data_IF_745112809516
#
_entry.id   IF_745112809516
#
_cell.length_a   1.000
_cell.length_b   1.000
_cell.length_c   1.000
_cell.angle_alpha   90.00
_cell.angle_beta   90.00
_cell.angle_gamma   90.00
#
_symmetry.space_group_name_H-M   'P 1'
#
loop_
_entity.id
_entity.type
_entity.pdbx_description
1 polymer ?
#
# COMPACT_ATOMS: atom_id res chain seq x y z
N UNK A 1 -49.45 -19.55 25.61
CA UNK A 1 -48.74 -18.34 24.70
C UNK A 1 -47.10 -18.72 25.42
N UNK A 2 -46.05 -20.14 25.66
CA UNK A 2 -44.56 -19.49 25.54
C UNK A 2 -43.54 -20.64 24.76
N UNK A 3 -44.26 -21.43 23.46
CA UNK A 3 -43.17 -21.96 22.84
C UNK A 3 -42.84 -20.81 21.61
N UNK A 4 -43.52 -20.21 21.15
CA UNK A 4 -43.35 -19.39 19.79
C UNK A 4 -41.87 -18.25 20.23
N UNK A 5 -41.58 -17.99 21.43
CA UNK A 5 -40.98 -17.42 22.51
C UNK A 5 -39.44 -18.19 22.21
N UNK A 6 -39.35 -19.29 22.07
CA UNK A 6 -38.55 -20.28 22.61
C UNK A 6 -37.44 -20.72 21.16
N UNK A 7 -38.55 -20.45 20.30
CA UNK A 7 -38.19 -20.88 18.83
C UNK A 7 -37.44 -19.81 17.98
N UNK A 8 -37.38 -18.30 18.45
CA UNK A 8 -37.51 -17.18 17.49
C UNK A 8 -36.19 -17.18 18.38
N UNK A 9 -35.55 -17.18 19.65
CA UNK A 9 -34.41 -17.34 20.38
C UNK A 9 -33.50 -18.43 20.02
N UNK A 10 -34.03 -19.65 19.10
CA UNK A 10 -32.65 -20.68 19.28
C UNK A 10 -32.69 -20.36 16.89
N UNK A 11 -33.27 -19.59 16.57
CA UNK A 11 -32.47 -19.50 15.72
C UNK A 11 -32.00 -18.03 15.26
N UNK A 12 -32.06 -17.29 16.31
CA UNK A 12 -31.49 -15.73 16.20
C UNK A 12 -29.63 -16.49 16.96
N UNK A 13 -29.84 -17.34 17.83
CA UNK A 13 -28.22 -17.83 17.99
C UNK A 13 -27.76 -18.90 16.72
N UNK A 14 -28.68 -20.02 16.04
CA UNK A 14 -28.07 -20.52 15.03
C UNK A 14 -27.69 -19.53 13.61
N UNK A 15 -28.30 -18.27 13.35
CA UNK A 15 -27.99 -17.18 12.38
C UNK A 15 -26.68 -16.80 13.01
N UNK A 16 -26.56 -16.02 14.27
CA UNK A 16 -24.86 -15.88 14.79
C UNK A 16 -24.08 -16.86 14.65
N UNK A 17 -24.10 -18.57 15.03
CA UNK A 17 -23.10 -19.49 14.76
C UNK A 17 -22.84 -19.55 13.21
N UNK A 18 -23.71 -19.07 12.38
CA UNK A 18 -23.09 -19.71 11.44
C UNK A 18 -22.54 -18.36 10.37
N UNK A 19 -22.37 -17.61 11.21
CA UNK A 19 -21.83 -16.05 10.37
C UNK A 19 -20.53 -16.03 11.37
N UNK A 20 -19.79 -17.06 11.76
CA UNK A 20 -18.18 -17.31 11.92
C UNK A 20 -17.56 -16.93 10.57
N UNK A 21 -17.34 -15.95 9.71
CA UNK A 21 -16.33 -15.66 8.61
C UNK A 21 -15.29 -16.22 8.90
N UNK A 22 -15.01 -17.17 8.07
CA UNK A 22 -13.73 -17.43 7.31
C UNK A 22 -12.96 -15.69 6.83
N UNK A 23 -12.90 -14.95 7.63
CA UNK A 23 -11.60 -13.58 7.47
C UNK A 23 -10.55 -14.44 6.95
N UNK A 24 -10.50 -14.45 6.53
CA UNK A 24 -9.04 -14.60 5.56
C UNK A 24 -8.61 -13.52 5.85
N UNK A 25 -7.80 -13.20 6.63
CA UNK A 25 -6.69 -12.18 6.78
C UNK A 25 -6.11 -12.36 5.59
N UNK A 26 -5.63 -11.73 4.64
CA UNK A 26 -5.11 -11.74 3.85
C UNK A 26 -4.10 -11.84 3.96
N UNK A 27 -3.07 -12.97 3.69
CA UNK A 27 -1.74 -13.86 4.14
C UNK A 27 -0.57 -12.27 3.48
N UNK A 28 -0.13 -11.35 4.57
CA UNK A 28 1.30 -10.69 4.57
C UNK A 28 1.37 -11.85 3.03
N UNK A 29 1.66 -10.58 2.07
CA UNK A 29 2.28 -11.35 1.08
C UNK A 29 3.82 -11.50 1.19
N UNK A 30 4.19 -12.65 0.67
CA UNK A 30 5.48 -12.98 0.75
C UNK A 30 6.90 -12.09 0.91
N UNK A 31 6.78 -11.32 1.79
CA UNK A 31 8.18 -10.36 1.75
C UNK A 31 9.44 -10.32 1.01
N UNK A 32 9.48 -10.31 -0.82
CA UNK A 32 10.22 -9.91 -1.03
C UNK A 32 10.84 -8.88 -0.74
N UNK A 33 12.09 -8.70 -0.33
CA UNK A 33 12.73 -7.06 0.38
C UNK A 33 11.99 -6.15 0.14
N UNK A 34 11.17 -5.13 0.29
CA UNK A 34 10.69 -3.57 0.55
C UNK A 34 12.11 -2.88 0.18
N UNK A 35 12.36 -2.36 -1.04
CA UNK A 35 13.24 -1.27 -1.10
C UNK A 35 12.64 0.24 -0.27
N UNK A 36 13.52 0.33 0.94
CA UNK A 36 13.77 1.66 1.93
C UNK A 36 14.66 2.13 2.13
N UNK A 37 14.58 3.71 1.22
CA UNK A 37 15.19 4.90 1.80
C UNK A 37 15.22 6.22 2.23
N UNK A 38 15.64 6.65 2.39
CA UNK A 38 14.83 7.98 3.76
C UNK A 38 15.85 9.06 3.34
N UNK A 39 16.66 9.28 1.95
CA UNK A 39 17.31 10.36 0.74
C UNK A 39 16.59 11.34 0.20
N UNK A 40 15.09 11.10 0.07
CA UNK A 40 15.15 11.72 -1.13
C UNK A 40 14.57 13.41 -0.62
N UNK A 41 15.28 14.38 -0.84
CA UNK A 41 15.30 15.44 -0.28
C UNK A 41 13.90 16.73 -1.23
N UNK A 42 13.10 16.65 -0.66
CA UNK A 42 12.40 18.33 -0.48
C UNK A 42 13.20 19.28 -0.60
N UNK A 43 13.55 20.01 -1.41
CA UNK A 43 14.11 21.06 -0.99
C UNK A 43 13.43 22.77 -1.20
N UNK A 44 12.10 22.20 -1.43
CA UNK A 44 11.13 23.44 -0.86
C UNK A 44 10.76 23.17 0.99
N UNK A 45 10.12 22.03 1.22
CA UNK A 45 9.95 21.66 2.27
C UNK A 45 11.28 21.60 3.21
N UNK A 46 12.61 21.76 3.00
CA UNK A 46 14.04 21.55 3.78
C UNK A 46 13.57 20.48 4.63
N UNK A 47 12.79 18.98 3.62
CA UNK A 47 12.79 17.87 4.62
C UNK A 47 13.28 16.43 3.63
N UNK A 48 13.63 16.31 4.20
CA UNK A 48 13.83 14.54 3.52
C UNK A 48 13.09 13.07 3.96
N UNK A 49 12.73 12.47 3.09
CA UNK A 49 11.39 11.84 3.10
C UNK A 49 11.87 10.07 2.92
N UNK A 50 11.27 9.72 3.58
CA UNK A 50 11.80 7.79 3.76
C UNK A 50 10.42 7.42 2.47
N UNK A 51 10.90 6.51 1.50
CA UNK A 51 9.89 5.87 0.54
C UNK A 51 10.58 4.37 0.77
N UNK A 52 9.46 3.47 0.78
CA UNK A 52 9.62 2.41 1.17
C UNK A 52 8.61 1.63 0.40
N UNK A 53 8.90 1.03 -0.80
CA UNK A 53 7.70 0.49 -1.88
C UNK A 53 8.34 -1.34 -1.80
N UNK A 54 7.28 -1.54 -2.05
CA UNK A 54 7.02 -3.24 -2.71
C UNK A 54 6.28 -3.48 -3.91
N UNK A 55 6.74 -4.49 -4.83
CA UNK A 55 6.25 -5.02 -6.19
C UNK A 55 6.00 -6.44 -6.28
N UNK A 56 4.61 -6.76 -6.79
CA UNK A 56 4.91 -8.04 -7.21
C UNK A 56 4.08 -8.19 -8.54
N UNK A 57 4.21 -9.40 -9.05
CA UNK A 57 3.51 -9.49 -10.92
C UNK A 57 2.55 -8.62 -11.13
N UNK A 58 2.04 -8.26 -10.59
CA UNK A 58 0.84 -7.10 -11.26
C UNK A 58 0.50 -6.00 -9.91
N UNK A 59 0.82 -5.82 -8.94
CA UNK A 59 0.89 -4.49 -8.00
C UNK A 59 2.24 -4.09 -7.87
N UNK A 60 2.16 -3.04 -7.71
CA UNK A 60 3.03 -2.04 -6.63
C UNK A 60 2.66 -1.12 -5.65
N UNK A 61 3.09 -0.72 -4.60
CA UNK A 61 2.48 0.24 -3.71
C UNK A 61 4.03 0.73 -2.85
N UNK A 62 3.67 1.89 -2.37
CA UNK A 62 4.70 3.16 -2.08
C UNK A 62 4.35 3.71 -0.34
N UNK A 63 4.72 3.60 0.32
CA UNK A 63 4.87 3.80 1.52
C UNK A 63 5.66 5.42 1.97
N UNK A 64 5.15 6.36 2.33
CA UNK A 64 6.38 7.79 2.17
C UNK A 64 5.92 8.43 3.76
N UNK A 65 7.17 8.60 3.95
CA UNK A 65 7.17 8.98 5.81
C UNK A 65 8.02 10.27 5.87
N UNK A 66 7.74 11.46 6.26
CA UNK A 66 8.88 12.33 6.54
C UNK A 66 10.15 11.52 7.38
N UNK A 67 11.55 12.02 7.02
CA UNK A 67 12.36 11.33 7.93
C UNK A 67 12.51 11.53 9.27
N UNK A 68 12.51 10.65 10.02
CA UNK A 68 12.42 11.21 11.89
C UNK A 68 10.84 10.97 12.59
N UNK A 69 9.89 10.89 11.19
CA UNK A 69 8.48 11.56 11.63
C UNK A 69 8.21 9.87 12.61
N UNK A 70 7.76 10.52 13.49
CA UNK A 70 6.54 9.53 14.13
C UNK A 70 5.19 9.05 13.74
N UNK A 71 4.83 9.93 12.72
CA UNK A 71 3.75 9.52 12.14
C UNK A 71 3.48 8.37 10.95
N UNK A 72 2.34 7.61 11.15
CA UNK A 72 1.99 6.62 9.96
C UNK A 72 2.21 7.17 8.90
N UNK A 73 3.16 6.09 7.71
CA UNK A 73 3.47 6.62 6.76
C UNK A 73 2.08 6.60 5.57
N UNK A 74 2.45 7.36 4.73
CA UNK A 74 1.09 7.20 3.51
C UNK A 74 1.32 6.66 2.99
N UNK A 75 0.03 5.58 2.45
CA UNK A 75 0.23 5.09 1.48
C UNK A 75 0.15 5.74 -0.08
N UNK A 76 0.96 5.35 -1.02
CA UNK A 76 0.51 5.62 -2.49
C UNK A 76 0.54 4.76 -3.53
N UNK A 77 -0.96 4.60 -3.86
CA UNK A 77 -1.16 3.93 -4.52
C UNK A 77 -0.63 3.88 -6.04
N UNK A 78 0.01 3.06 -6.97
CA UNK A 78 0.52 2.87 -8.01
C UNK A 78 0.03 2.16 -8.97
N UNK A 79 -0.01 3.07 -10.24
CA UNK A 79 -0.78 2.52 -11.45
C UNK A 79 -0.22 1.79 -12.09
N UNK A 80 0.00 0.80 -13.12
CA UNK A 80 0.48 0.56 -14.26
C UNK A 80 0.86 1.67 -15.39
N UNK A 81 1.69 1.96 -15.40
CA UNK A 81 2.28 3.46 -16.25
C UNK A 81 2.52 2.69 -17.79
N UNK A 82 3.68 1.43 -17.43
CA UNK A 82 4.19 1.43 -18.86
C UNK A 82 4.57 -0.92 -19.05
N UNK A 83 4.55 -1.40 -19.74
CA UNK A 83 5.15 -2.72 -19.55
C UNK A 83 6.55 -2.85 -20.83
N UNK A 84 7.51 -3.21 -19.99
CA UNK A 84 8.57 -3.32 -21.33
C UNK A 84 9.39 -4.89 -21.14
N UNK A 85 9.26 -5.74 -22.52
CA UNK A 85 9.69 -7.29 -21.53
C UNK A 85 8.91 -8.41 -20.56
N UNK A 86 9.72 -8.51 -19.28
CA UNK A 86 9.31 -8.98 -18.44
C UNK A 86 8.98 -7.90 -17.32
N UNK A 87 9.36 -6.38 -17.88
CA UNK A 87 9.24 -5.83 -17.09
C UNK A 87 8.51 -4.57 -16.95
N UNK A 88 7.56 -4.01 -15.57
CA UNK A 88 6.49 -3.63 -15.87
C UNK A 88 7.00 -2.17 -14.70
N UNK A 89 6.50 -1.14 -15.34
CA UNK A 89 6.95 0.43 -14.95
C UNK A 89 5.66 0.69 -13.71
N UNK A 90 5.39 1.26 -12.55
CA UNK A 90 4.07 1.95 -11.82
C UNK A 90 4.46 3.14 -11.60
N UNK A 91 3.38 3.92 -11.61
CA UNK A 91 3.70 5.12 -11.11
C UNK A 91 2.47 5.82 -10.06
N UNK A 92 3.02 6.79 -9.07
CA UNK A 92 2.33 6.98 -8.24
C UNK A 92 2.97 8.70 -7.50
N UNK A 93 1.69 9.31 -7.27
CA UNK A 93 1.96 10.55 -6.90
C UNK A 93 1.51 10.52 -4.98
N UNK A 94 1.84 11.64 -4.20
CA UNK A 94 1.40 12.22 -3.40
C UNK A 94 1.76 14.06 -3.37
N UNK A 95 0.78 14.65 -2.85
CA UNK A 95 1.34 16.30 -2.68
C UNK A 95 1.81 16.14 -1.34
N UNK A 96 2.80 16.65 -1.45
CA UNK A 96 3.56 16.99 0.35
C UNK A 96 2.95 18.66 0.68
N UNK A 97 3.11 19.09 2.02
CA UNK A 97 2.83 20.11 2.55
C UNK A 97 3.26 21.12 2.04
N UNK A 98 4.93 20.95 1.90
CA UNK A 98 5.17 22.04 0.88
C UNK A 98 5.17 22.49 -0.13
N UNK A 99 3.87 22.19 -1.24
CA UNK A 99 3.18 22.05 -2.05
C UNK A 99 3.72 21.23 -3.11
N UNK A 100 4.49 20.64 -3.12
CA UNK A 100 5.47 19.80 -4.12
C UNK A 100 4.96 18.77 -3.98
N UNK A 101 4.80 18.46 -5.41
CA UNK A 101 4.19 16.41 -5.80
C UNK A 101 5.65 15.53 -5.51
N UNK A 102 5.38 14.55 -4.88
CA UNK A 102 6.59 13.79 -5.00
C UNK A 102 5.83 12.79 -6.23
N UNK A 103 6.65 12.52 -6.89
CA UNK A 103 6.34 10.86 -7.89
C UNK A 103 7.03 10.27 -7.64
N UNK A 104 6.63 9.21 -7.45
CA UNK A 104 7.50 7.76 -7.25
C UNK A 104 7.19 6.79 -8.51
N UNK A 105 8.23 6.13 -9.25
CA UNK A 105 8.41 5.25 -10.03
C UNK A 105 8.58 4.31 -9.55
N UNK A 106 7.94 3.02 -9.88
CA UNK A 106 8.61 1.62 -9.39
C UNK A 106 8.81 0.75 -10.31
N UNK A 107 10.01 0.69 -11.04
CA UNK A 107 10.11 -0.81 -12.07
C UNK A 107 10.02 -2.12 -11.03
N UNK A 108 9.63 -3.07 -11.85
CA UNK A 108 9.62 -4.47 -11.34
C UNK A 108 10.10 -5.40 -12.61
N UNK A 109 10.61 -6.16 -12.38
CA UNK A 109 11.04 -7.74 -12.90
C UNK A 109 10.70 -8.84 -12.81
N UNK A 110 10.21 -9.72 -13.29
CA UNK A 110 9.99 -11.14 -13.21
C UNK A 110 9.61 -11.25 -12.09
N UNK A 111 8.30 -10.44 -11.37
CA UNK A 111 7.57 -10.77 -10.66
C UNK A 111 8.25 -9.88 -9.53
N UNK A 112 8.30 -9.12 -9.47
CA UNK A 112 9.34 -8.77 -7.95
C UNK A 112 10.71 -9.19 -7.74
N UNK A 113 11.01 -10.02 -8.60
CA UNK A 113 12.61 -10.56 -8.54
C UNK A 113 13.72 -9.38 -8.40
N UNK A 114 13.45 -8.50 -9.28
CA UNK A 114 14.35 -6.73 -9.44
C UNK A 114 13.50 -5.44 -9.20
N UNK A 115 13.42 -5.02 -8.16
CA UNK A 115 12.91 -3.87 -7.87
C UNK A 115 13.56 -2.30 -8.09
N UNK A 116 13.13 -1.25 -8.73
CA UNK A 116 14.59 -0.54 -8.87
C UNK A 116 13.13 0.87 -8.58
N UNK A 117 13.58 1.89 -7.47
CA UNK A 117 12.83 2.75 -7.49
C UNK A 117 13.32 4.39 -7.74
N UNK A 118 12.63 5.01 -8.47
CA UNK A 118 12.46 6.60 -8.76
C UNK A 118 11.84 7.41 -8.01
N UNK A 119 12.38 8.33 -7.43
CA UNK A 119 11.62 9.73 -7.10
C UNK A 119 12.15 10.84 -7.26
N UNK A 120 11.11 11.30 -7.53
CA UNK A 120 11.39 13.02 -8.42
C UNK A 120 10.49 13.49 -8.15
N UNK A 121 10.55 14.73 -7.53
CA UNK A 121 9.78 16.37 -7.29
C UNK A 121 9.54 17.32 -8.08
N UNK A 122 8.36 17.37 -8.26
CA UNK A 122 7.94 18.06 -9.32
C UNK A 122 6.70 19.00 -8.63
N UNK A 123 6.74 20.38 -9.41
CA UNK A 123 5.73 21.59 -9.24
C UNK A 123 4.91 21.73 -10.14
N UNK A 124 3.12 22.01 -9.37
CA UNK A 124 2.90 22.30 -10.13
C UNK A 124 2.62 24.25 -10.94
#
# INVERSE_FOLDING_TARGET
>A
MKKALVLSTLLCLVFCLCHVNVSHSASKPIAKGADKRCDYYDSRGDKYYCVETSAACNIAHAYVSEAGSTAAPTLVVLSLFSTSGSCKTYEGSLTLPSGNIMVIDVITCDCGNTLTTHVRFVRD
#
